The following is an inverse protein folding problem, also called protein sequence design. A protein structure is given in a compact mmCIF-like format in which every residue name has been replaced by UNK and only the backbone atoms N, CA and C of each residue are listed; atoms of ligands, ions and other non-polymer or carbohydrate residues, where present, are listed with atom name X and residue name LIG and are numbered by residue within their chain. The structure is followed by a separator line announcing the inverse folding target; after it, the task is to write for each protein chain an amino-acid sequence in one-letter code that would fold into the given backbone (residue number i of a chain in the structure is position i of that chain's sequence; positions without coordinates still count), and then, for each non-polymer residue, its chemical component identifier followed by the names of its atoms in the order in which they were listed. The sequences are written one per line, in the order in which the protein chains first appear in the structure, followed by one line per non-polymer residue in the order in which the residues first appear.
data_IF_095156975930
#
_entry.id   IF_095156975930
#
_cell.length_a   1.000
_cell.length_b   1.000
_cell.length_c   1.000
_cell.angle_alpha   90.00
_cell.angle_beta   90.00
_cell.angle_gamma   90.00
#
_symmetry.space_group_name_H-M   'P 1'
#
loop_
_entity.id
_entity.type
_entity.pdbx_description
1 polymer ?
#
# COMPACT_ATOMS: atom_id res chain seq x y z
N UNK A 1 -0.94 28.98 12.66
CA UNK A 1 -1.38 28.19 13.08
C UNK A 1 -0.68 26.75 13.26
N UNK A 2 -0.97 26.03 14.83
CA UNK A 2 -0.12 24.74 14.44
C UNK A 2 -0.56 23.71 13.66
N UNK A 3 0.17 22.89 12.61
CA UNK A 3 -0.41 21.94 12.31
C UNK A 3 -1.05 20.51 12.91
N UNK A 4 -1.89 20.14 13.21
CA UNK A 4 -1.92 19.30 14.19
C UNK A 4 -2.19 17.36 13.39
N UNK A 5 -1.81 16.80 13.54
CA UNK A 5 -2.52 15.61 12.91
C UNK A 5 -2.76 14.37 14.38
N UNK A 6 -3.61 13.95 14.19
CA UNK A 6 -4.38 12.92 14.96
C UNK A 6 -3.83 11.45 14.27
N UNK A 7 -3.29 10.74 14.86
CA UNK A 7 -2.72 9.50 14.46
C UNK A 7 -4.11 8.51 15.13
N UNK A 8 -4.98 7.68 14.19
CA UNK A 8 -6.03 6.40 15.09
C UNK A 8 -5.61 5.10 14.44
N UNK A 9 -5.08 4.41 15.30
CA UNK A 9 -4.16 3.57 15.21
C UNK A 9 -5.24 2.40 15.82
N UNK A 10 -5.45 0.92 15.08
CA UNK A 10 -6.22 0.04 15.38
C UNK A 10 -5.79 -0.79 15.93
N UNK A 11 -3.93 -0.98 16.34
CA UNK A 11 -3.14 -1.84 17.46
C UNK A 11 -3.37 -0.74 18.83
N UNK A 12 -3.56 -1.88 19.79
CA UNK A 12 -3.21 -1.20 21.14
C UNK A 12 -1.94 -0.20 21.47
N UNK A 13 -1.00 -0.44 20.86
CA UNK A 13 0.27 1.03 20.64
C UNK A 13 0.87 1.44 19.43
N UNK A 14 0.27 2.42 19.10
CA UNK A 14 0.34 3.42 17.95
C UNK A 14 2.21 3.14 17.59
N UNK A 15 1.70 3.07 16.00
CA UNK A 15 3.17 2.91 15.48
C UNK A 15 4.03 3.74 15.77
N UNK A 16 5.20 3.61 16.23
CA UNK A 16 6.55 4.57 16.03
C UNK A 16 6.97 5.00 14.43
N UNK A 17 6.95 4.10 14.09
CA UNK A 17 7.27 4.55 12.53
C UNK A 17 6.52 5.72 11.96
N UNK A 18 5.39 5.26 12.26
CA UNK A 18 4.27 6.30 11.74
C UNK A 18 4.22 7.75 12.25
N UNK A 19 4.70 7.90 13.19
CA UNK A 19 4.52 9.14 14.68
C UNK A 19 5.91 9.60 13.75
N UNK A 20 6.96 9.16 13.50
CA UNK A 20 8.84 9.76 13.40
C UNK A 20 8.34 10.43 11.87
N UNK A 21 7.55 9.42 10.83
CA UNK A 21 7.06 10.04 9.41
C UNK A 21 5.99 11.11 9.70
N UNK A 22 5.10 11.65 10.71
CA UNK A 22 4.16 12.26 10.45
C UNK A 22 4.67 13.52 11.26
N UNK A 23 5.65 13.42 11.65
CA UNK A 23 6.76 15.07 12.09
C UNK A 23 7.64 15.23 10.35
N UNK A 24 8.51 14.19 10.54
CA UNK A 24 8.97 14.25 9.10
C UNK A 24 8.27 15.36 8.11
N UNK A 25 6.98 14.51 7.73
CA UNK A 25 6.28 14.98 7.17
C UNK A 25 5.61 16.88 7.37
N UNK A 26 6.08 16.89 8.57
CA UNK A 26 5.66 18.71 8.36
C UNK A 26 4.56 19.20 9.62
N UNK A 27 4.25 17.90 10.37
CA UNK A 27 3.18 17.62 11.34
C UNK A 27 3.72 18.53 12.41
N UNK A 28 3.26 19.90 13.02
CA UNK A 28 4.13 20.56 14.53
C UNK A 28 3.60 19.98 15.72
N UNK A 29 2.58 19.33 15.75
CA UNK A 29 2.25 18.07 16.76
C UNK A 29 1.48 16.76 16.49
N UNK A 30 1.65 15.64 16.72
CA UNK A 30 0.92 14.64 16.71
C UNK A 30 0.15 14.32 18.34
N UNK A 31 -0.74 13.90 18.51
CA UNK A 31 -1.65 12.88 18.99
C UNK A 31 -1.82 11.59 18.85
N UNK A 32 -1.34 10.46 19.10
CA UNK A 32 -1.36 9.39 18.33
C UNK A 32 -2.58 8.95 19.87
N UNK A 33 -3.44 7.98 19.34
CA UNK A 33 -4.33 7.28 19.83
C UNK A 33 -4.60 5.68 19.25
N UNK A 34 -4.27 4.64 20.43
CA UNK A 34 -4.27 3.39 20.09
C UNK A 34 -5.81 2.62 20.64
N UNK A 35 -5.80 1.46 19.83
CA UNK A 35 -6.88 0.57 20.24
C UNK A 35 -8.06 1.62 19.50
N UNK A 36 -7.72 2.11 18.45
CA UNK A 36 -9.12 3.01 17.58
C UNK A 36 -9.95 1.95 16.92
N UNK A 37 -11.29 1.69 16.83
CA UNK A 37 -12.12 1.06 16.11
C UNK A 37 -13.68 1.79 15.91
N UNK A 38 -14.24 1.25 14.77
CA UNK A 38 -15.57 1.99 14.41
C UNK A 38 -16.15 2.62 15.24
N UNK A 39 -16.55 1.95 16.52
CA UNK A 39 -17.47 2.53 17.62
C UNK A 39 -16.91 3.22 18.84
N UNK A 40 -15.79 3.72 18.55
CA UNK A 40 -14.76 4.05 19.78
C UNK A 40 -14.59 6.23 19.03
N UNK A 41 -14.08 5.63 17.83
CA UNK A 41 -13.79 6.89 16.57
C UNK A 41 -14.41 7.80 16.73
N UNK A 42 -15.57 8.03 16.73
CA UNK A 42 -16.78 8.88 16.53
C UNK A 42 -16.40 10.12 17.40
N UNK A 43 -16.33 10.22 18.46
CA UNK A 43 -15.71 11.38 19.67
C UNK A 43 -14.35 12.45 18.92
N UNK A 44 -13.38 11.13 18.86
CA UNK A 44 -12.27 11.57 18.00
C UNK A 44 -12.38 12.38 17.02
N UNK A 45 -12.75 11.83 16.04
CA UNK A 45 -13.28 12.67 14.71
C UNK A 45 -13.88 13.98 15.02
N UNK A 46 -14.85 13.82 16.05
CA UNK A 46 -15.91 15.26 16.25
C UNK A 46 -14.92 16.16 16.75
N UNK A 47 -14.15 15.78 17.97
CA UNK A 47 -12.93 16.79 18.67
C UNK A 47 -11.93 17.56 17.59
N UNK A 48 -11.50 16.62 16.22
CA UNK A 48 -11.00 16.75 15.19
C UNK A 48 -11.77 18.48 14.84
N UNK A 49 -12.83 17.62 14.60
CA UNK A 49 -13.65 18.70 13.40
C UNK A 49 -14.14 19.99 13.57
N UNK A 50 -14.50 20.11 15.42
CA UNK A 50 -15.38 20.83 15.53
C UNK A 50 -14.47 22.40 16.50
N UNK A 51 -13.30 22.22 16.31
CA UNK A 51 -12.25 22.66 17.23
C UNK A 51 -11.66 23.84 16.47
N UNK A 52 -12.12 24.43 15.46
CA UNK A 52 -11.52 25.09 14.27
C UNK A 52 -12.37 25.79 13.25
N UNK A 53 -12.49 27.05 13.01
CA UNK A 53 -13.13 27.81 11.73
C UNK A 53 -12.95 27.09 10.48
N UNK A 54 -14.14 27.34 9.53
CA UNK A 54 -13.51 26.20 8.25
C UNK A 54 -12.04 26.95 7.87
N UNK A 55 -12.02 28.10 7.59
CA UNK A 55 -10.80 28.15 6.86
C UNK A 55 -9.48 27.86 7.17
N UNK A 56 -9.78 27.50 9.03
CA UNK A 56 -8.56 26.94 9.95
C UNK A 56 -8.37 25.62 9.86
N UNK A 57 -9.27 24.38 9.59
CA UNK A 57 -9.66 23.55 9.40
C UNK A 57 -8.62 22.84 8.55
N UNK A 58 -7.66 23.45 7.56
CA UNK A 58 -7.01 22.65 7.07
C UNK A 58 -5.46 22.34 7.54
N UNK A 59 -5.01 22.99 8.93
CA UNK A 59 -4.64 22.80 10.07
C UNK A 59 -4.56 21.53 10.76
N UNK A 60 -5.75 20.45 10.78
CA UNK A 60 -5.90 19.80 10.99
C UNK A 60 -5.83 18.13 10.37
N UNK A 61 -5.25 17.59 10.73
CA UNK A 61 -5.67 15.94 9.86
C UNK A 61 -5.44 14.96 10.66
N UNK A 62 -6.06 14.05 10.06
CA UNK A 62 -6.15 12.46 10.47
C UNK A 62 -5.36 11.28 9.83
N UNK A 63 -4.49 10.43 10.75
CA UNK A 63 -3.81 9.43 9.63
C UNK A 63 -5.02 7.87 10.43
N UNK A 64 -4.69 7.20 9.91
CA UNK A 64 -5.45 5.75 10.29
C UNK A 64 -4.57 4.96 9.84
N UNK A 65 -3.94 4.28 10.97
CA UNK A 65 -2.94 3.22 10.71
C UNK A 65 -3.09 1.76 11.39
N UNK A 66 -2.45 1.20 11.83
CA UNK A 66 -2.38 0.24 12.76
C UNK A 66 -2.41 -1.84 11.37
N UNK A 67 -2.11 -2.00 12.33
CA UNK A 67 -1.66 -3.78 11.39
C UNK A 67 -2.52 -4.49 10.96
N UNK A 68 -3.91 -4.39 11.28
CA UNK A 68 -5.59 -4.76 10.45
C UNK A 68 -5.93 -3.92 9.89
N UNK A 69 -5.61 -4.15 8.68
CA UNK A 69 -6.48 -3.49 7.33
C UNK A 69 -8.11 -3.51 7.34
N UNK A 70 -8.87 -4.85 7.33
CA UNK A 70 -10.33 -4.39 7.06
C UNK A 70 -10.86 -3.86 8.75
N UNK A 71 -9.82 -3.71 9.66
CA UNK A 71 -10.47 -2.77 10.59
C UNK A 71 -9.80 -1.47 10.43
N UNK A 72 -9.27 -1.33 10.14
CA UNK A 72 -8.59 0.17 9.87
C UNK A 72 -9.89 0.92 8.46
N UNK A 73 -10.35 -0.05 7.67
CA UNK A 73 -11.11 0.56 6.27
C UNK A 73 -12.12 0.46 7.35
N UNK A 74 -13.03 -0.12 8.41
CA UNK A 74 -13.91 0.07 9.29
C UNK A 74 -13.66 1.73 9.85
N UNK A 75 -13.02 2.14 10.36
CA UNK A 75 -12.36 3.20 11.02
C UNK A 75 -12.43 4.17 10.30
N UNK A 76 -11.69 4.08 9.11
CA UNK A 76 -12.23 5.14 7.70
C UNK A 76 -13.54 5.28 7.28
N UNK A 77 -14.38 4.07 7.45
CA UNK A 77 -15.58 3.97 6.77
C UNK A 77 -16.39 5.23 8.10
N UNK A 78 -15.88 4.73 9.61
CA UNK A 78 -16.89 5.65 10.39
C UNK A 78 -16.40 7.03 10.39
N UNK A 79 -15.08 7.23 10.56
CA UNK A 79 -14.83 8.45 10.31
C UNK A 79 -15.07 9.36 8.93
N UNK A 80 -15.12 9.09 7.77
CA UNK A 80 -15.99 9.78 6.65
C UNK A 80 -17.79 9.79 6.71
N UNK A 81 -18.25 9.13 8.04
CA UNK A 81 -19.76 9.22 7.97
C UNK A 81 -19.91 10.22 9.32
N UNK A 82 -19.03 10.45 10.15
CA UNK A 82 -18.85 11.76 10.95
C UNK A 82 -18.69 12.92 9.75
N UNK A 83 -18.39 13.35 8.53
CA UNK A 83 -18.21 14.32 7.72
C UNK A 83 -19.77 14.89 7.45
N UNK A 84 -19.83 16.15 7.39
CA UNK A 84 -21.11 16.95 6.61
C UNK A 84 -20.30 18.36 6.13
N UNK A 85 -21.26 18.82 5.06
CA UNK A 85 -20.67 20.07 4.11
C UNK A 85 -18.91 20.36 4.66
N UNK A 86 -19.05 21.43 4.99
CA UNK A 86 -17.55 21.87 5.41
C UNK A 86 -17.13 21.54 6.74
N UNK A 87 -17.43 20.62 7.48
CA UNK A 87 -17.22 20.05 8.81
C UNK A 87 -16.57 19.07 8.73
N UNK A 88 -15.44 19.13 8.21
CA UNK A 88 -14.38 17.65 7.40
C UNK A 88 -12.71 17.88 8.09
N UNK A 89 -11.87 17.45 8.12
CA UNK A 89 -10.57 17.82 8.16
C UNK A 89 -10.01 16.50 7.06
N UNK A 90 -8.58 16.59 6.28
CA UNK A 90 -8.19 16.09 5.56
C UNK A 90 -7.72 14.24 6.35
N UNK A 91 -7.46 13.01 5.71
CA UNK A 91 -7.53 12.18 6.44
C UNK A 91 -6.67 11.00 4.97
N UNK A 92 -5.73 10.58 5.71
CA UNK A 92 -4.84 9.28 5.12
C UNK A 92 -5.18 8.19 5.51
N UNK A 93 -5.02 7.22 4.75
CA UNK A 93 -5.42 5.48 5.13
C UNK A 93 -4.00 4.89 4.97
N UNK A 94 -3.39 4.27 5.74
CA UNK A 94 -2.34 3.09 5.66
C UNK A 94 -1.64 2.53 6.36
N UNK A 95 -3.49 1.43 6.32
CA UNK A 95 -3.00 0.43 7.16
C UNK A 95 -1.61 -0.56 6.98
N UNK A 96 -0.74 -0.80 7.65
CA UNK A 96 0.60 -2.00 7.77
C UNK A 96 1.53 -0.94 6.56
N UNK A 97 1.01 0.40 6.38
CA UNK A 97 2.09 0.58 5.33
C UNK A 97 1.47 0.34 4.16
N UNK A 98 0.76 -0.13 3.81
CA UNK A 98 -0.02 -1.11 2.44
C UNK A 98 0.05 0.07 1.12
N UNK A 99 -0.75 0.85 1.62
CA UNK A 99 -1.08 1.86 0.30
C UNK A 99 0.54 2.37 0.06
N UNK A 100 0.82 3.19 1.02
CA UNK A 100 2.62 3.49 0.44
C UNK A 100 3.37 2.39 -0.09
N UNK A 101 3.70 1.64 0.30
CA UNK A 101 4.58 0.07 0.07
C UNK A 101 3.52 -0.08 -1.45
N UNK A 102 3.07 -0.35 -1.74
CA UNK A 102 2.36 -0.81 -2.85
C UNK A 102 2.52 0.05 -3.51
N UNK A 103 1.60 1.60 -3.69
CA UNK A 103 1.85 2.87 -4.51
C UNK A 103 3.89 3.02 -4.89
N UNK A 104 4.72 2.81 -3.99
CA UNK A 104 6.15 3.19 -4.47
C UNK A 104 6.64 1.41 -5.37
N UNK A 105 6.69 0.61 -5.41
CA UNK A 105 6.50 -0.74 -6.16
C UNK A 105 5.76 -0.60 -7.12
N UNK A 106 4.77 -0.38 -7.49
CA UNK A 106 4.21 0.12 -8.63
C UNK A 106 4.44 0.98 -9.49
N UNK A 107 4.81 2.25 -8.72
CA UNK A 107 4.83 3.19 -9.48
C UNK A 107 6.49 2.97 -10.62
N UNK A 108 7.43 2.33 -9.22
CA UNK A 108 8.28 2.36 -10.31
C UNK A 108 8.32 0.83 -11.46
N UNK A 109 7.46 0.08 -11.03
CA UNK A 109 7.05 -1.26 -12.07
C UNK A 109 6.52 -0.56 -13.76
N UNK A 110 5.91 0.81 -13.50
CA UNK A 110 5.30 1.60 -14.23
C UNK A 110 5.54 2.60 -14.65
N UNK A 111 7.32 2.55 -14.29
CA UNK A 111 7.67 4.37 -14.84
C UNK A 111 8.53 4.06 -15.71
N UNK A 112 8.39 4.92 -17.12
CA UNK A 112 8.67 4.78 -18.63
C UNK A 112 8.25 3.72 -19.11
N UNK A 113 7.08 2.89 -18.73
CA UNK A 113 6.31 1.63 -19.27
C UNK A 113 5.27 1.76 -19.49
N UNK A 114 4.35 0.76 -20.00
CA UNK A 114 3.27 0.78 -19.91
C UNK A 114 2.82 -0.78 -19.62
N UNK A 115 1.97 -0.97 -18.71
CA UNK A 115 1.75 -1.70 -18.12
C UNK A 115 -0.08 -2.51 -18.66
N UNK A 116 -0.26 -2.07 -19.44
CA UNK A 116 -1.25 -2.21 -20.17
C UNK A 116 -1.51 -3.54 -20.70
N UNK A 117 -2.42 -4.63 -20.24
CA UNK A 117 -2.40 -5.78 -21.42
C UNK A 117 -1.44 -6.39 -20.87
N UNK A 118 -0.73 -6.54 -20.04
CA UNK A 118 0.30 -7.22 -19.24
C UNK A 118 0.11 -8.41 -18.45
N UNK A 119 0.59 -9.25 -17.88
CA UNK A 119 0.12 -10.40 -17.06
C UNK A 119 0.89 -10.19 -15.67
N UNK A 120 0.25 -9.57 -14.54
CA UNK A 120 1.05 -9.66 -13.44
C UNK A 120 0.23 -10.35 -12.46
N UNK A 121 1.32 -11.21 -11.54
CA UNK A 121 1.07 -12.30 -11.01
C UNK A 121 1.40 -11.13 -9.41
N UNK A 122 0.83 -11.37 -8.34
CA UNK A 122 0.87 -10.50 -7.14
C UNK A 122 0.97 -12.18 -6.31
N UNK A 123 2.47 -12.69 -5.70
CA UNK A 123 2.41 -13.62 -4.96
C UNK A 123 2.22 -13.60 -3.30
N UNK A 124 1.72 -14.42 -2.83
CA UNK A 124 1.40 -14.40 -1.58
C UNK A 124 -0.01 -13.09 -1.12
N UNK A 125 -0.15 -12.55 -2.72
CA UNK A 125 -1.26 -11.30 -2.55
C UNK A 125 -2.47 -10.97 -1.57
N UNK A 126 -2.63 -12.04 -1.20
CA UNK A 126 -3.78 -11.97 -0.55
C UNK A 126 -3.66 -10.99 1.36
N UNK A 127 -2.71 -10.60 1.35
CA UNK A 127 -2.34 -9.42 2.51
C UNK A 127 -2.76 -8.16 2.02
N UNK A 128 -2.16 -7.34 3.10
CA UNK A 128 -2.55 -6.01 2.78
C UNK A 128 -1.78 -5.40 1.40
N UNK A 129 -0.27 -5.26 1.36
CA UNK A 129 0.27 -4.72 0.70
C UNK A 129 -0.42 -5.60 -0.52
N UNK A 130 -0.14 -6.54 -1.19
CA UNK A 130 -0.78 -7.25 -2.11
C UNK A 130 -2.09 -6.97 -2.55
N UNK A 131 -2.80 -6.55 -2.02
CA UNK A 131 -3.83 -6.16 -2.48
C UNK A 131 -4.31 -5.48 -3.23
N UNK A 132 -3.31 -4.09 -2.29
CA UNK A 132 -3.12 -2.79 -3.08
C UNK A 132 -2.03 -2.98 -4.08
N UNK A 133 -1.49 -3.70 -3.95
CA UNK A 133 -0.51 -3.75 -5.19
C UNK A 133 -1.36 -4.78 -6.33
N UNK A 134 -2.33 -5.34 -6.09
CA UNK A 134 -3.20 -6.05 -7.17
C UNK A 134 -3.90 -4.54 -7.82
N UNK A 135 -4.68 -3.69 -6.57
CA UNK A 135 -5.51 -3.14 -7.39
C UNK A 135 -4.70 -2.03 -8.21
N UNK A 136 -3.95 -1.24 -7.92
CA UNK A 136 -2.82 -0.61 -8.36
C UNK A 136 -2.38 -0.60 -9.76
N UNK A 137 -1.92 -2.17 -9.89
CA UNK A 137 -1.38 -2.66 -11.09
C UNK A 137 -2.75 -3.18 -12.23
N UNK A 138 -3.96 -3.43 -11.66
CA UNK A 138 -5.05 -3.76 -12.51
C UNK A 138 -5.93 -2.11 -12.67
N UNK A 139 -5.17 -0.89 -11.98
CA UNK A 139 -5.46 0.36 -12.30
C UNK A 139 -4.46 0.97 -13.53
N UNK A 140 -3.34 0.29 -13.98
CA UNK A 140 -2.58 0.41 -14.98
C UNK A 140 -3.08 -0.26 -16.54
N UNK A 141 -3.64 -0.82 -15.58
CA UNK A 141 -4.02 -1.68 -17.08
C UNK A 141 -3.64 -3.14 -17.18
N UNK A 142 -3.40 -3.83 -15.89
CA UNK A 142 -2.71 -5.00 -16.26
C UNK A 142 -3.82 -6.14 -15.84
N UNK A 143 -3.44 -7.49 -16.30
CA UNK A 143 -4.80 -8.32 -15.91
C UNK A 143 -4.12 -9.28 -14.80
N UNK A 144 -4.16 -8.80 -13.53
CA UNK A 144 -3.85 -9.32 -12.62
C UNK A 144 -4.39 -10.55 -11.89
N UNK A 145 -3.60 -11.41 -11.18
CA UNK A 145 -3.59 -12.62 -10.47
C UNK A 145 -2.87 -12.17 -9.29
N UNK A 146 -3.74 -13.01 -8.17
CA UNK A 146 -3.37 -13.10 -6.36
C UNK A 146 -3.18 -14.28 -6.46
N UNK A 147 -1.91 -14.59 -5.90
CA UNK A 147 -1.49 -16.24 -5.19
C UNK A 147 -1.63 -16.14 -3.95
N UNK A 148 -2.31 -17.33 -3.35
CA UNK A 148 -2.31 -17.41 -1.74
C UNK A 148 -1.82 -18.63 -1.23
N UNK A 149 -2.28 -19.20 0.13
CA UNK A 149 -1.97 -20.78 0.78
C UNK A 149 -3.31 -21.66 0.52
N UNK A 150 -4.38 -20.65 0.46
CA UNK A 150 -5.94 -21.47 0.35
C UNK A 150 -6.58 -20.07 -0.46
N UNK A 151 -7.30 -21.35 -1.17
CA UNK A 151 -8.18 -20.46 -2.41
C UNK A 151 -8.88 -19.62 -1.80
N UNK A 152 -9.59 -20.21 -0.57
CA UNK A 152 -11.06 -19.34 -0.07
C UNK A 152 -10.54 -18.10 0.69
N UNK A 153 -9.39 -17.79 0.79
CA UNK A 153 -8.99 -16.71 1.58
C UNK A 153 -8.11 -15.88 0.41
N UNK A 154 -7.88 -16.68 -1.10
CA UNK A 154 -7.36 -15.33 -1.53
C UNK A 154 -8.59 -15.44 -2.22
N UNK A 155 -9.50 -16.04 -2.77
CA UNK A 155 -11.04 -15.21 -3.53
C UNK A 155 -11.79 -14.33 -2.41
N UNK A 156 -11.53 -14.57 -1.30
CA UNK A 156 -12.23 -13.47 -0.36
C UNK A 156 -11.21 -12.29 -0.08
N UNK A 157 -9.67 -12.52 -0.90
CA UNK A 157 -9.29 -11.20 -0.80
C UNK A 157 -9.72 -10.14 -1.87
N UNK A 158 -10.04 -11.24 -3.26
CA UNK A 158 -10.28 -10.67 -4.38
C UNK A 158 -11.94 -10.23 -4.87
N UNK A 159 -12.69 -10.81 -4.02
CA UNK A 159 -13.97 -10.07 -3.98
C UNK A 159 -14.13 -8.66 -3.26
N UNK A 160 -13.14 -8.86 -1.77
CA UNK A 160 -12.95 -6.94 -1.46
C UNK A 160 -12.59 -6.07 -2.59
N UNK A 161 -11.48 -6.24 -2.76
CA UNK A 161 -10.81 -5.74 -4.25
C UNK A 161 -12.03 -5.18 -4.95
N UNK A 162 -12.58 -5.95 -5.76
CA UNK A 162 -13.38 -6.05 -6.48
C UNK A 162 -14.80 -5.20 -5.87
N UNK A 163 -15.11 -5.66 -4.90
CA UNK A 163 -16.09 -4.58 -4.36
C UNK A 163 -16.27 -3.19 -4.16
N UNK A 164 -14.81 -3.11 -3.63
CA UNK A 164 -14.51 -2.15 -2.90
C UNK A 164 -14.02 -1.02 -4.49
N UNK A 165 -13.30 -1.56 -5.13
CA UNK A 165 -12.57 -0.74 -6.28
C UNK A 165 -13.43 -1.11 -7.62
N UNK A 166 -14.25 -2.04 -7.78
CA UNK A 166 -14.80 -2.05 -9.32
C UNK A 166 -13.70 -2.89 -10.29
N UNK A 167 -13.00 -3.62 -9.27
CA UNK A 167 -11.77 -4.46 -10.51
C UNK A 167 -11.94 -5.41 -10.35
N UNK A 168 -11.90 -6.77 -11.03
CA UNK A 168 -11.65 -8.06 -11.47
C UNK A 168 -10.13 -8.21 -11.10
N UNK A 169 -9.66 -9.25 -10.28
CA UNK A 169 -8.67 -9.40 -10.10
C UNK A 169 -8.60 -11.17 -9.76
N UNK A 170 -7.65 -11.83 -10.52
CA UNK A 170 -7.61 -13.67 -10.26
C UNK A 170 -7.48 -14.31 -9.21
N UNK A 171 -7.79 -14.82 -8.62
CA UNK A 171 -7.57 -16.09 -7.18
C UNK A 171 -6.92 -17.43 -7.84
N UNK A 172 -5.64 -17.21 -7.25
CA UNK A 172 -5.46 -18.98 -7.74
C UNK A 172 -4.69 -19.49 -6.31
N UNK A 173 -4.59 -20.11 -6.19
CA UNK A 173 -4.33 -21.11 -4.94
C UNK A 173 -3.02 -21.67 -5.42
N UNK A 174 -1.39 -21.08 -4.51
CA UNK A 174 -0.40 -21.76 -4.78
C UNK A 174 0.27 -21.91 -3.28
N UNK A 175 0.38 -22.85 -2.94
CA UNK A 175 0.28 -23.58 -1.87
C UNK A 175 1.59 -23.79 -1.75
N UNK A 176 2.25 -24.36 -2.53
CA UNK A 176 3.88 -25.25 -2.23
C UNK A 176 4.95 -23.80 -3.62
N UNK A 177 6.21 -24.07 -3.91
CA UNK A 177 6.64 -23.61 -4.35
C UNK A 177 6.93 -23.56 -6.01
N UNK A 178 6.58 -24.83 -6.67
CA UNK A 178 6.10 -25.58 -8.10
C UNK A 178 4.67 -24.95 -8.52
N UNK A 179 3.78 -24.56 -7.44
CA UNK A 179 2.43 -24.03 -7.82
C UNK A 179 2.59 -22.41 -8.48
N UNK A 180 3.51 -22.12 -7.20
CA UNK A 180 3.89 -20.75 -7.43
C UNK A 180 4.71 -20.03 -8.59
N UNK A 181 5.42 -20.83 -9.13
CA UNK A 181 5.88 -20.74 -10.27
C UNK A 181 5.45 -21.34 -11.55
N UNK A 182 4.74 -22.28 -11.70
CA UNK A 182 3.13 -22.61 -12.28
C UNK A 182 2.49 -21.36 -12.93
N UNK A 183 2.47 -20.15 -11.82
CA UNK A 183 1.62 -19.22 -11.73
C UNK A 183 2.28 -18.24 -12.18
N UNK A 184 3.55 -18.28 -12.91
CA UNK A 184 4.25 -17.16 -13.31
C UNK A 184 4.76 -17.44 -14.92
N UNK A 185 4.19 -19.22 -15.51
CA UNK A 185 4.42 -19.58 -16.66
C UNK A 185 4.28 -18.23 -17.99
N UNK A 186 3.69 -17.66 -17.54
CA UNK A 186 2.47 -16.61 -18.74
C UNK A 186 2.84 -15.13 -18.41
N UNK A 187 3.31 -14.85 -17.42
CA UNK A 187 3.32 -13.62 -16.30
C UNK A 187 4.22 -12.79 -16.93
N UNK A 188 4.29 -11.63 -16.93
CA UNK A 188 5.21 -10.43 -17.50
C UNK A 188 5.65 -10.00 -16.06
N UNK A 189 4.37 -9.93 -15.22
CA UNK A 189 5.07 -8.41 -13.80
C UNK A 189 4.91 -9.89 -12.93
N UNK A 190 6.22 -10.23 -11.64
CA UNK A 190 5.77 -10.90 -11.15
C UNK A 190 6.43 -9.74 -9.66
N UNK A 191 5.17 -9.93 -8.56
CA UNK A 191 5.37 -8.76 -7.13
C UNK A 191 4.89 -9.95 -6.29
N UNK A 192 6.49 -10.12 -5.41
CA UNK A 192 6.19 -11.29 -4.22
C UNK A 192 6.02 -9.64 -2.74
N UNK A 193 4.34 -10.50 -2.09
CA UNK A 193 4.24 -9.61 -0.91
C UNK A 193 3.98 -10.31 0.43
N UNK A 194 4.72 -11.85 0.09
CA UNK A 194 4.73 -12.57 1.35
C UNK A 194 5.13 -11.96 2.55
N UNK A 195 5.02 -12.98 3.99
CA UNK A 195 5.69 -12.28 5.04
C UNK A 195 6.99 -12.54 5.04
N UNK A 196 7.46 -11.35 6.20
CA UNK A 196 8.82 -11.02 6.47
C UNK A 196 9.58 -12.97 6.96
N UNK A 197 10.97 -13.19 5.72
CA UNK A 197 11.47 -14.00 5.97
C UNK A 197 10.69 -15.33 5.20
N UNK A 198 10.38 -15.12 4.43
CA UNK A 198 9.51 -16.68 3.85
C UNK A 198 10.32 -16.58 2.56
N UNK A 199 11.31 -17.07 1.95
CA UNK A 199 11.00 -17.38 0.41
C UNK A 199 10.16 -17.76 -0.70
N UNK A 200 9.69 -17.25 -1.41
CA UNK A 200 8.51 -17.51 -2.39
C UNK A 200 8.96 -18.33 -3.53
N UNK A 201 9.99 -17.53 -4.09
CA UNK A 201 10.64 -18.38 -5.73
C UNK A 201 12.17 -18.42 -5.44
N UNK A 202 12.80 -19.64 -5.98
CA UNK A 202 14.17 -20.14 -6.07
C UNK A 202 14.97 -19.37 -7.32
N UNK A 203 15.64 -18.93 -7.59
CA UNK A 203 16.40 -18.19 -8.66
C UNK A 203 16.21 -19.06 -9.63
N UNK A 204 15.96 -20.67 -9.53
CA UNK A 204 15.81 -21.15 -10.88
C UNK A 204 13.96 -21.22 -11.22
N UNK A 205 13.44 -20.82 -10.51
CA UNK A 205 11.90 -20.62 -10.87
C UNK A 205 11.73 -19.48 -11.73
N UNK A 206 12.46 -18.28 -11.66
CA UNK A 206 12.17 -17.51 -13.04
C UNK A 206 13.46 -16.81 -13.41
N UNK A 207 14.52 -16.93 -13.39
CA UNK A 207 15.43 -17.10 -14.31
C UNK A 207 15.18 -17.34 -15.43
N UNK A 208 14.80 -18.49 -16.25
CA UNK A 208 14.62 -18.90 -17.67
C UNK A 208 13.31 -18.47 -17.83
N UNK A 209 12.56 -17.92 -17.33
CA UNK A 209 10.93 -17.75 -18.24
C UNK A 209 11.05 -16.51 -18.77
N UNK A 210 10.88 -16.95 -20.14
CA UNK A 210 11.03 -16.34 -21.17
C UNK A 210 9.95 -15.28 -21.12
N UNK A 211 8.87 -15.45 -20.59
CA UNK A 211 7.73 -14.21 -20.77
C UNK A 211 8.08 -13.01 -19.86
N UNK A 212 8.68 -13.28 -18.54
CA UNK A 212 8.54 -12.35 -17.07
C UNK A 212 9.36 -11.25 -17.58
N UNK A 213 9.64 -10.27 -17.13
CA UNK A 213 9.95 -8.75 -17.57
C UNK A 213 10.71 -7.94 -16.77
N UNK A 214 9.33 -8.29 -15.78
CA UNK A 214 9.76 -6.97 -14.57
C UNK A 214 9.28 -7.77 -13.12
N UNK A 215 10.25 -7.37 -12.11
CA UNK A 215 10.40 -8.32 -10.77
C UNK A 215 10.54 -7.55 -9.80
N UNK A 216 9.13 -7.83 -8.65
CA UNK A 216 9.88 -6.75 -7.39
C UNK A 216 9.41 -7.27 -6.03
N UNK A 217 10.19 -7.60 -5.19
CA UNK A 217 10.34 -7.49 -3.73
C UNK A 217 9.62 -7.31 -2.71
N UNK A 218 8.62 -7.29 -2.35
CA UNK A 218 8.69 -5.65 -1.16
C UNK A 218 8.71 -6.54 0.44
N UNK A 219 9.48 -8.25 0.43
CA UNK A 219 10.37 -8.36 1.56
C UNK A 219 11.62 -7.60 1.75
N UNK A 220 11.18 -6.71 3.21
CA UNK A 220 12.33 -5.85 3.19
C UNK A 220 13.77 -6.74 4.18
N UNK A 221 13.55 -8.10 4.48
CA UNK A 221 13.76 -8.52 5.70
C UNK A 221 14.88 -9.96 4.96
N UNK A 222 16.03 -10.63 5.46
CA UNK A 222 16.29 -11.63 5.20
C UNK A 222 15.30 -13.15 5.45
N UNK A 223 15.76 -13.91 4.64
CA UNK A 223 16.10 -14.38 3.20
C UNK A 223 14.60 -13.29 2.47
N UNK A 224 15.20 -13.14 1.36
CA UNK A 224 14.31 -12.19 -0.06
C UNK A 224 12.99 -13.28 -0.08
N UNK A 225 11.98 -12.66 -0.69
CA UNK A 225 10.41 -13.27 -1.26
C UNK A 225 11.13 -14.12 -2.63
N UNK A 226 12.10 -13.34 -3.31
CA UNK A 226 11.93 -14.14 -4.48
C UNK A 226 13.87 -14.31 -4.67
N UNK A 227 14.59 -15.25 -4.52
CA UNK A 227 15.66 -14.95 -4.13
C UNK A 227 16.19 -14.91 -5.87
N UNK A 228 17.93 -14.40 -5.27
CA UNK A 228 18.45 -13.71 -6.68
C UNK A 228 18.02 -12.02 -6.81
N UNK A 229 16.94 -11.08 -6.34
CA UNK A 229 16.39 -10.09 -6.26
C UNK A 229 16.89 -9.63 -4.85
N UNK A 230 18.20 -8.63 -5.42
CA UNK A 230 18.57 -7.81 -4.16
C UNK A 230 17.90 -6.87 -3.51
N UNK A 231 17.61 -6.84 -2.17
CA UNK A 231 17.11 -5.94 -1.46
C UNK A 231 17.52 -4.39 -1.84
N UNK A 232 18.20 -4.04 -2.57
CA UNK A 232 18.47 -3.01 -2.80
C UNK A 232 18.26 -2.61 -4.70
N UNK A 233 17.77 -3.74 -5.07
CA UNK A 233 18.00 -3.34 -7.05
C UNK A 233 16.89 -2.55 -6.92
N UNK A 234 16.75 -1.73 -7.63
CA UNK A 234 16.35 -0.55 -8.19
C UNK A 234 16.26 -0.10 -9.99
N UNK A 235 15.67 -1.31 -10.62
CA UNK A 235 15.80 -0.97 -12.13
C UNK A 235 17.11 -1.90 -12.40
N UNK A 236 17.65 -3.14 -11.60
CA UNK A 236 19.22 -3.89 -11.83
C UNK A 236 18.46 -4.95 -12.95
N UNK A 237 19.29 -5.21 -13.83
CA UNK A 237 19.32 -5.74 -14.95
C UNK A 237 19.78 -7.30 -14.43
N UNK A 238 19.04 -8.37 -14.90
CA UNK A 238 19.58 -9.55 -14.25
C UNK A 238 18.57 -10.96 -15.39
N UNK A 239 19.40 -11.71 -16.03
CA UNK A 239 18.73 -12.64 -16.93
C UNK A 239 17.41 -12.02 -18.10
N UNK A 240 17.77 -10.96 -18.41
CA UNK A 240 16.84 -10.15 -18.88
C UNK A 240 15.73 -9.83 -18.53
N UNK A 241 15.71 -9.33 -17.23
CA UNK A 241 14.88 -8.72 -16.40
C UNK A 241 15.00 -7.59 -15.94
N UNK A 242 13.97 -7.13 -15.13
CA UNK A 242 14.32 -5.51 -14.68
C UNK A 242 13.73 -5.76 -12.81
N UNK A 243 14.62 -5.57 -12.16
CA UNK A 243 14.31 -6.27 -10.49
C UNK A 243 14.32 -4.63 -9.90
N UNK A 244 13.19 -5.21 -8.76
CA UNK A 244 13.30 -4.26 -7.99
C UNK A 244 13.05 -4.94 -6.45
N UNK A 245 13.75 -3.99 -5.75
CA UNK A 245 13.74 -4.64 -4.12
C UNK A 245 13.17 -4.08 -3.02
N UNK A 246 12.85 -4.55 -2.05
CA UNK A 246 11.99 -3.56 -0.95
C UNK A 246 12.77 -2.18 -0.79
N UNK A 247 14.25 -2.43 -0.51
CA UNK A 247 14.80 -1.18 -0.39
C UNK A 247 15.16 -0.02 -1.08
N UNK A 248 15.01 -0.86 -2.56
CA UNK A 248 15.43 -0.12 -4.02
C UNK A 248 13.96 0.98 -4.06
N UNK A 249 13.31 0.69 -3.61
CA UNK A 249 11.68 1.61 -4.00
C UNK A 249 11.46 2.20 -2.37
N UNK A 250 12.01 1.56 -1.52
CA UNK A 250 11.57 1.71 -0.05
C UNK A 250 12.21 3.42 -0.15
N UNK A 251 12.93 3.90 -0.31
CA UNK A 251 13.17 5.45 -0.44
C UNK A 251 12.10 5.56 -0.79
N UNK A 252 11.21 5.79 -1.91
CA UNK A 252 10.22 6.21 -2.70
C UNK A 252 9.17 6.71 -1.69
N UNK A 253 9.40 5.34 -0.87
CA UNK A 253 8.10 4.38 0.03
C UNK A 253 7.92 5.93 1.35
N UNK A 254 8.78 5.87 1.72
CA UNK A 254 9.32 7.25 2.49
C UNK A 254 9.08 8.65 2.68
N UNK A 255 9.97 8.85 1.30
CA UNK A 255 9.44 10.17 1.01
C UNK A 255 7.74 10.13 0.46
N UNK A 256 7.39 9.62 -0.12
CA UNK A 256 5.83 9.68 -0.38
C UNK A 256 4.91 9.55 0.90
N UNK A 257 5.34 8.91 1.62
CA UNK A 257 4.29 9.26 2.94
C UNK A 257 4.63 10.41 3.47
N UNK A 258 6.17 11.13 3.80
CA UNK A 258 5.89 12.51 4.44
C UNK A 258 5.60 13.09 3.67
N UNK A 259 5.05 13.09 2.36
CA UNK A 259 4.84 13.89 0.79
C UNK A 259 2.87 13.84 1.27
N UNK A 260 2.46 12.73 1.63
CA UNK A 260 1.15 12.77 1.61
C UNK A 260 0.73 13.47 2.93
N UNK A 261 1.49 12.64 3.94
CA UNK A 261 0.86 13.75 5.33
C UNK A 261 1.55 15.25 5.16
N UNK A 262 2.77 16.15 4.40
CA UNK A 262 2.24 17.29 4.50
C UNK A 262 1.12 18.32 3.01
N UNK A 263 0.95 16.78 2.14
CA UNK A 263 -0.60 17.14 1.37
C UNK A 263 -1.64 17.27 2.21
N UNK A 264 -1.72 16.88 3.55
CA UNK A 264 -3.36 16.67 4.09
C UNK A 264 -3.26 18.34 4.73
N UNK A 265 -2.25 18.99 5.17
CA UNK A 265 -2.28 20.25 5.69
C UNK A 265 -2.37 21.55 4.11
N UNK A 266 -2.72 20.76 2.88
CA UNK A 266 -3.14 22.21 1.88
C UNK A 266 -4.48 22.29 2.07
N UNK A 267 -5.19 21.56 2.12
CA UNK A 267 -6.82 21.58 2.50
C UNK A 267 -7.23 20.52 3.40
N UNK A 268 -9.09 20.63 3.85
CA UNK A 268 -9.38 20.05 4.87
C UNK A 268 -10.28 18.83 4.41
N UNK A 269 -10.01 18.21 3.33
CA UNK A 269 -11.28 17.87 2.45
C UNK A 269 -10.73 16.46 1.87
N UNK A 270 -9.46 16.52 1.72
CA UNK A 270 -8.60 15.00 0.84
C UNK A 270 -8.93 14.02 1.64
N UNK A 271 -8.89 12.98 0.86
CA UNK A 271 -8.89 11.44 1.37
C UNK A 271 -7.55 11.12 0.46
N UNK A 272 -6.88 10.71 1.31
CA UNK A 272 -5.66 9.95 1.27
C UNK A 272 -5.58 8.48 0.94
N UNK A 273 -6.07 7.69 0.03
CA UNK A 273 -6.31 6.03 -0.02
C UNK A 273 -5.48 5.79 -0.68
N UNK A 274 -5.53 4.48 -1.68
CA UNK A 274 -4.68 3.33 -2.35
C UNK A 274 -4.79 4.53 -3.92
N UNK A 275 -5.72 5.07 -4.46
CA UNK A 275 -5.04 5.65 -5.69
C UNK A 275 -4.79 7.07 -5.44
N UNK A 276 -5.27 7.69 -4.71
CA UNK A 276 -4.77 9.22 -4.50
C UNK A 276 -2.97 9.12 -4.27
N UNK A 277 -2.31 8.39 -2.91
CA UNK A 277 -1.62 8.28 -2.46
C UNK A 277 -0.55 7.51 -4.24
N UNK A 278 -1.23 6.59 -4.89
CA UNK A 278 -0.60 5.95 -6.49
C UNK A 278 -0.36 7.03 -6.82
N UNK A 279 -1.31 8.58 -7.03
CA UNK A 279 -1.00 9.37 -7.84
C UNK A 279 0.24 10.23 -7.62
N UNK A 280 0.74 10.62 -6.24
CA UNK A 280 1.23 11.39 -5.54
C UNK A 280 2.64 10.17 -6.27
N UNK A 281 2.67 9.30 -5.50
CA UNK A 281 3.67 8.28 -6.37
C UNK A 281 3.93 8.17 -7.62
N UNK A 282 3.23 8.50 -8.62
CA UNK A 282 4.04 8.38 -9.98
C UNK A 282 3.99 10.54 -9.98
N UNK A 283 3.86 11.10 -9.88
CA UNK A 283 4.67 12.17 -9.29
C UNK A 283 6.02 12.54 -9.18
N UNK A 284 6.34 11.62 -8.26
CA UNK A 284 7.69 11.48 -7.76
C UNK A 284 8.64 10.54 -8.08
N UNK A 285 8.37 9.20 -8.51
CA UNK A 285 9.24 8.41 -8.92
C UNK A 285 10.24 8.90 -10.32
N UNK A 286 11.45 8.39 -10.37
CA UNK A 286 12.65 9.64 -11.12
C UNK A 286 12.68 10.84 -10.88
N UNK A 287 12.38 11.37 -9.62
CA UNK A 287 12.26 12.77 -9.60
C UNK A 287 14.26 12.95 -8.41
#
# INVERSE_FOLDING_TARGET
MKKLLYQFDTDTHPSVFDNVVGYDGGADHISAYGGVNAANVGALVEGAMFTRSPKDKKNTAIFIGGSNMPQGEAVLAATRAKFFAKFRVSVMFDCNGSNTTAAAAVAWLAHGRSLRGKRAVVLAGSGPVGQRAALLLAREGAQVTITGRKQSVVEAACEAINKRFGIDVRAIEAATRVERSAALAQAHIALATGASGITLLEAKDWQENASLELIADANASPPAGIEGVGLSDRGASSHGKILFGALGFGALKLALHRACVARLFEQNDLLLDAEEIYAIAKGMVGS
#
